data_IF_147630762236
#
_entry.id   IF_147630762236
#
_cell.length_a   1.000
_cell.length_b   1.000
_cell.length_c   1.000
_cell.angle_alpha   90.00
_cell.angle_beta   90.00
_cell.angle_gamma   90.00
#
_symmetry.space_group_name_H-M   'P 1'
#
loop_
_entity.id
_entity.type
_entity.pdbx_description
1 polymer ?
#
# COMPACT_ATOMS: atom_id res chain seq x y z
N UNK A 1 -59.67 -12.35 -24.68
CA UNK A 1 -58.62 -11.54 -25.19
C UNK A 1 -57.07 -12.16 -24.18
N UNK A 2 -56.32 -12.98 -24.60
CA UNK A 2 -55.90 -13.87 -23.45
C UNK A 2 -54.59 -12.91 -22.28
N UNK A 3 -55.52 -13.33 -21.17
CA UNK A 3 -54.25 -12.77 -19.81
C UNK A 3 -53.66 -14.41 -19.81
N UNK A 4 -52.10 -13.28 -20.04
CA UNK A 4 -50.79 -14.68 -19.99
C UNK A 4 -50.73 -14.96 -18.45
N UNK A 5 -51.12 -16.23 -18.04
CA UNK A 5 -50.86 -16.57 -16.83
C UNK A 5 -48.80 -16.89 -16.79
N UNK A 6 -48.22 -16.16 -16.10
CA UNK A 6 -46.67 -16.72 -16.19
C UNK A 6 -46.56 -17.39 -14.63
N UNK A 7 -46.01 -18.58 -15.23
CA UNK A 7 -45.46 -19.74 -13.99
C UNK A 7 -45.53 -19.11 -13.00
N UNK A 8 -45.80 -19.66 -11.48
CA UNK A 8 -45.69 -18.77 -9.95
C UNK A 8 -44.02 -18.65 -9.74
N UNK A 9 -43.47 -20.10 -10.83
CA UNK A 9 -41.76 -20.09 -10.55
C UNK A 9 -41.12 -18.92 -10.95
N UNK A 10 -41.21 -18.09 -11.62
CA UNK A 10 -40.50 -16.80 -12.22
C UNK A 10 -40.60 -15.90 -11.37
N UNK A 11 -41.54 -15.52 -10.08
CA UNK A 11 -41.99 -14.23 -9.48
C UNK A 11 -40.77 -14.04 -9.22
N UNK A 12 -39.89 -14.68 -8.45
CA UNK A 12 -38.32 -14.68 -7.64
C UNK A 12 -37.57 -13.88 -8.53
N UNK A 13 -37.50 -14.56 -9.70
CA UNK A 13 -36.57 -13.68 -10.38
C UNK A 13 -36.38 -12.50 -11.14
N UNK A 14 -37.93 -11.70 -11.49
CA UNK A 14 -38.50 -10.29 -11.05
C UNK A 14 -38.40 -9.78 -10.34
N UNK A 15 -38.22 -10.23 -9.33
CA UNK A 15 -37.51 -9.47 -7.47
C UNK A 15 -35.82 -9.37 -7.63
N UNK A 16 -35.01 -10.31 -7.93
CA UNK A 16 -33.62 -10.06 -8.43
C UNK A 16 -33.52 -9.24 -9.64
N UNK A 17 -34.05 -9.23 -10.36
CA UNK A 17 -34.16 -8.05 -11.48
C UNK A 17 -34.18 -6.24 -11.26
N UNK A 18 -35.32 -6.42 -10.31
CA UNK A 18 -35.51 -4.81 -9.65
C UNK A 18 -34.49 -4.42 -8.29
N UNK A 19 -34.06 -5.25 -7.77
CA UNK A 19 -32.87 -5.28 -6.87
C UNK A 19 -31.49 -4.90 -7.41
N UNK A 20 -31.13 -5.40 -8.52
CA UNK A 20 -29.66 -5.36 -9.12
C UNK A 20 -29.32 -3.95 -9.66
N UNK A 21 -31.01 -3.40 -9.91
CA UNK A 21 -30.32 -1.88 -10.67
C UNK A 21 -30.11 -0.88 -10.14
N UNK A 22 -30.05 -0.82 -9.02
CA UNK A 22 -30.22 0.11 -7.88
C UNK A 22 -28.61 0.66 -7.27
N UNK A 23 -27.56 -0.47 -7.81
CA UNK A 23 -26.83 -0.46 -7.08
C UNK A 23 -25.30 0.58 -8.23
N UNK A 24 -25.91 0.54 -9.67
CA UNK A 24 -24.66 1.26 -10.57
C UNK A 24 -24.96 3.03 -10.95
N UNK A 25 -25.14 3.92 -10.05
CA UNK A 25 -25.61 4.91 -10.32
C UNK A 25 -24.36 5.82 -9.56
N UNK A 26 -23.68 5.44 -9.14
CA UNK A 26 -22.33 6.26 -8.03
C UNK A 26 -21.14 5.71 -8.26
N UNK A 27 -20.47 5.10 -9.82
CA UNK A 27 -18.97 5.41 -10.39
C UNK A 27 -18.55 5.95 -11.46
N UNK A 28 -18.66 7.34 -10.84
CA UNK A 28 -17.90 8.28 -11.83
C UNK A 28 -16.26 7.17 -11.86
N UNK A 29 -16.15 7.31 -13.28
CA UNK A 29 -14.47 6.77 -13.16
C UNK A 29 -13.92 8.41 -13.28
N UNK A 30 -13.06 8.59 -12.26
CA UNK A 30 -12.48 9.95 -12.00
C UNK A 30 -11.17 8.91 -13.33
N UNK A 31 -10.89 9.20 -13.97
CA UNK A 31 -9.86 9.72 -15.11
C UNK A 31 -8.54 9.90 -14.68
N UNK A 32 -7.63 8.53 -14.64
CA UNK A 32 -6.59 8.54 -14.01
C UNK A 32 -5.83 9.67 -15.48
N UNK A 33 -5.33 11.01 -14.60
CA UNK A 33 -4.49 11.95 -15.60
C UNK A 33 -3.32 11.26 -15.82
N UNK A 34 -3.32 10.92 -17.42
CA UNK A 34 -2.26 10.73 -18.07
C UNK A 34 -0.79 11.15 -17.42
N UNK A 35 0.11 9.87 -17.58
CA UNK A 35 1.22 10.13 -17.60
C UNK A 35 1.92 10.95 -18.53
N UNK A 36 1.96 12.43 -18.18
CA UNK A 36 2.83 13.22 -18.89
C UNK A 36 4.81 12.51 -18.82
N UNK A 37 4.78 11.67 -19.94
CA UNK A 37 6.21 11.53 -20.46
C UNK A 37 6.99 12.77 -21.10
N UNK A 38 7.12 13.58 -19.88
CA UNK A 38 7.80 14.68 -20.36
C UNK A 38 9.52 14.38 -20.07
N UNK A 39 10.28 13.61 -20.18
CA UNK A 39 11.85 13.65 -19.70
C UNK A 39 12.36 15.15 -20.03
N UNK A 40 12.83 15.43 -18.91
CA UNK A 40 13.14 16.97 -18.91
C UNK A 40 14.28 16.44 -17.67
N UNK A 41 15.12 15.81 -18.22
CA UNK A 41 16.81 16.23 -17.65
C UNK A 41 17.00 17.89 -17.22
N UNK A 42 16.99 18.11 -16.33
CA UNK A 42 17.52 19.39 -15.28
C UNK A 42 18.30 18.40 -14.28
N UNK A 43 19.82 18.26 -14.29
CA UNK A 43 20.48 18.23 -13.86
C UNK A 43 20.64 20.00 -12.81
N UNK A 44 20.41 19.08 -11.53
CA UNK A 44 21.18 20.08 -10.60
C UNK A 44 21.37 19.35 -8.99
N UNK A 45 22.31 19.26 -9.37
CA UNK A 45 23.39 19.74 -8.36
C UNK A 45 22.93 18.83 -6.73
N UNK A 46 23.27 17.29 -6.84
CA UNK A 46 24.39 17.06 -5.61
C UNK A 46 24.01 17.75 -4.64
N UNK A 47 23.91 16.99 -3.83
CA UNK A 47 23.45 16.53 -2.29
C UNK A 47 24.28 15.36 -2.11
N UNK A 48 25.38 15.04 -2.14
CA UNK A 48 25.92 13.93 -2.03
C UNK A 48 26.32 14.26 -0.22
N UNK A 49 25.38 13.67 0.28
CA UNK A 49 25.38 13.74 1.69
C UNK A 49 25.68 12.10 2.20
N UNK A 50 26.52 11.88 2.88
CA UNK A 50 27.07 10.17 3.19
C UNK A 50 27.06 9.01 2.36
N UNK A 51 27.77 8.64 1.45
CA UNK A 51 28.37 7.35 1.51
C UNK A 51 28.97 6.72 2.93
N UNK A 52 27.75 6.20 3.07
CA UNK A 52 27.79 5.03 3.85
C UNK A 52 26.89 4.26 4.66
N UNK A 53 26.13 5.40 4.77
CA UNK A 53 24.69 4.43 6.00
C UNK A 53 23.61 4.08 4.66
N UNK A 54 23.77 2.55 4.94
CA UNK A 54 22.52 1.69 4.25
C UNK A 54 21.48 2.20 4.47
N UNK A 55 20.72 2.65 3.18
CA UNK A 55 19.42 3.09 3.16
C UNK A 55 18.75 2.01 3.67
N UNK A 56 17.77 3.07 4.91
CA UNK A 56 16.77 2.39 5.93
C UNK A 56 15.28 2.39 4.91
N UNK A 57 14.35 1.46 4.79
CA UNK A 57 13.18 1.80 4.40
C UNK A 57 12.09 1.17 5.58
N UNK A 58 10.69 1.52 5.48
CA UNK A 58 9.97 1.04 6.26
C UNK A 58 8.49 0.44 5.67
N UNK A 59 8.26 -0.92 5.68
CA UNK A 59 7.29 -2.00 4.95
C UNK A 59 6.22 -0.90 5.62
N UNK A 60 5.21 -0.33 4.43
CA UNK A 60 4.06 0.64 4.66
C UNK A 60 2.73 -0.66 4.25
N UNK A 61 3.06 -1.29 3.00
CA UNK A 61 1.78 -2.16 2.66
C UNK A 61 2.20 -3.27 1.72
N UNK A 62 1.48 -4.80 2.45
CA UNK A 62 1.82 -5.64 1.93
C UNK A 62 0.89 -6.17 1.13
N UNK A 63 0.83 -6.39 -0.68
CA UNK A 63 -0.07 -7.09 -1.08
C UNK A 63 -0.14 -8.57 -1.30
N UNK A 64 -0.70 -9.02 -2.47
CA UNK A 64 -0.77 -10.70 -2.49
C UNK A 64 0.70 -11.00 -3.58
N UNK A 65 1.30 -10.07 -3.79
CA UNK A 65 2.74 -10.50 -4.41
C UNK A 65 3.74 -9.16 -4.58
N UNK A 66 3.13 -7.98 -4.07
CA UNK A 66 4.43 -7.35 -3.46
C UNK A 66 3.94 -6.57 -2.50
N UNK A 67 5.31 -5.49 -2.08
CA UNK A 67 5.32 -4.82 -0.62
C UNK A 67 5.92 -3.09 -1.46
N UNK A 68 5.15 -2.04 -0.63
CA UNK A 68 5.45 -0.80 -0.98
C UNK A 68 6.76 -0.73 0.34
N UNK A 69 7.63 0.04 -0.18
CA UNK A 69 8.73 0.24 1.01
C UNK A 69 8.56 1.81 1.29
N UNK A 70 8.79 2.41 2.03
CA UNK A 70 8.90 3.75 2.14
C UNK A 70 10.39 3.79 2.89
N UNK A 71 10.66 5.10 1.84
CA UNK A 71 12.16 5.71 2.47
C UNK A 71 11.99 6.66 3.90
N UNK A 72 12.53 6.07 4.80
CA UNK A 72 12.98 6.71 6.09
C UNK A 72 13.91 8.16 5.94
N UNK A 73 14.47 7.92 5.04
CA UNK A 73 15.26 9.19 5.00
C UNK A 73 14.18 9.76 4.22
N UNK A 74 13.41 10.07 3.00
CA UNK A 74 12.81 10.53 2.09
C UNK A 74 11.60 10.02 1.91
N UNK A 75 10.48 10.63 2.68
CA UNK A 75 8.89 10.03 2.80
C UNK A 75 8.72 9.97 2.07
N UNK A 76 8.89 10.94 1.11
CA UNK A 76 7.89 11.08 -0.33
C UNK A 76 8.83 10.02 -1.18
N UNK A 77 9.70 9.05 -1.32
CA UNK A 77 10.17 8.25 -1.68
C UNK A 77 9.72 6.85 -1.35
N UNK A 78 8.89 6.27 -2.49
CA UNK A 78 8.28 5.09 -2.56
C UNK A 78 8.80 3.81 -3.45
N UNK A 79 8.86 2.91 -2.81
CA UNK A 79 9.31 1.56 -3.85
C UNK A 79 8.73 0.49 -3.49
N UNK A 80 8.18 -0.03 -4.74
CA UNK A 80 7.80 -1.42 -4.90
C UNK A 80 7.85 -2.35 -4.95
N UNK A 81 8.38 -3.46 -4.34
CA UNK A 81 9.25 -4.51 -4.59
C UNK A 81 8.68 -6.28 -3.99
N UNK A 82 8.78 -6.77 -5.00
CA UNK A 82 8.14 -8.29 -5.29
C UNK A 82 8.52 -8.75 -3.54
N UNK A 83 7.06 -9.66 -3.34
CA UNK A 83 6.68 -10.05 -1.71
C UNK A 83 8.00 -11.06 -1.88
N UNK A 84 8.45 -11.37 -2.21
CA UNK A 84 9.36 -12.71 -2.37
C UNK A 84 10.93 -12.35 -1.70
N UNK A 85 10.90 -10.56 -1.78
CA UNK A 85 12.28 -10.16 -2.02
C UNK A 85 12.24 -9.59 -0.19
N UNK A 86 11.38 -10.01 0.28
CA UNK A 86 11.13 -9.11 1.55
C UNK A 86 10.16 -10.30 2.60
N UNK A 87 9.52 -11.32 2.39
CA UNK A 87 9.26 -12.48 2.80
C UNK A 87 8.89 -12.64 4.18
N UNK A 88 10.22 -12.03 5.13
CA UNK A 88 10.72 -12.11 6.36
C UNK A 88 10.01 -11.12 7.14
N UNK A 89 9.32 -10.26 6.51
CA UNK A 89 8.91 -8.44 7.12
C UNK A 89 7.48 -8.54 7.14
N UNK A 90 6.82 -7.67 8.31
CA UNK A 90 5.85 -7.48 8.28
C UNK A 90 5.46 -6.05 8.53
N UNK A 91 4.24 -5.68 7.82
CA UNK A 91 4.04 -4.31 8.05
C UNK A 91 4.29 -3.52 9.25
N UNK A 92 5.12 -2.13 8.78
CA UNK A 92 6.27 -1.61 9.95
C UNK A 92 7.33 -1.90 10.51
N UNK A 93 7.53 -3.16 9.46
CA UNK A 93 9.32 -3.10 9.75
C UNK A 93 10.01 -2.27 9.72
N UNK A 94 11.01 -1.82 10.00
CA UNK A 94 11.80 -1.52 9.45
C UNK A 94 13.32 -2.27 8.68
N UNK A 95 13.55 -2.28 7.41
CA UNK A 95 14.59 -2.74 6.47
C UNK A 95 15.54 -1.83 6.19
N UNK A 96 16.97 -2.66 6.30
CA UNK A 96 18.40 -2.06 5.81
C UNK A 96 18.59 -2.30 4.16
N UNK A 97 18.63 -1.29 3.40
CA UNK A 97 19.23 -2.27 1.84
C UNK A 97 20.82 -2.59 2.35
N UNK A 98 21.08 -4.28 1.99
CA UNK A 98 22.11 -4.54 1.89
C UNK A 98 23.20 -4.28 0.71
N UNK A 99 22.88 -4.00 -0.31
CA UNK A 99 23.47 -3.76 -1.69
C UNK A 99 23.67 -5.53 -2.18
N UNK A 100 23.25 -6.42 -1.98
CA UNK A 100 23.43 -7.60 -1.95
C UNK A 100 22.02 -8.15 -2.76
N UNK A 101 22.47 -8.32 -4.45
CA UNK A 101 21.05 -8.58 -5.22
C UNK A 101 20.56 -10.03 -5.05
N UNK A 102 21.59 -10.83 -4.34
CA UNK A 102 20.34 -11.81 -4.03
C UNK A 102 19.43 -11.73 -2.49
N UNK A 103 20.03 -10.83 -1.58
CA UNK A 103 18.91 -10.85 -0.65
C UNK A 103 19.40 -9.06 -0.52
N UNK A 104 18.47 -8.47 -1.13
CA UNK A 104 18.54 -6.72 -1.36
C UNK A 104 18.16 -6.11 0.14
N UNK A 105 17.42 -6.80 1.10
CA UNK A 105 17.03 -6.76 2.31
C UNK A 105 16.90 -7.12 3.73
N UNK A 106 17.50 -6.99 4.37
CA UNK A 106 17.83 -7.50 5.79
C UNK A 106 16.78 -6.49 6.96
N UNK A 107 15.85 -7.65 8.08
CA UNK A 107 15.38 -6.93 8.98
C UNK A 107 16.28 -5.97 9.92
N UNK A 108 15.72 -4.53 10.06
CA UNK A 108 16.75 -3.96 11.33
C UNK A 108 16.20 -4.35 12.45
N UNK A 109 16.61 -5.27 13.48
CA UNK A 109 15.69 -5.35 14.50
C UNK A 109 15.57 -4.24 15.46
N UNK A 110 17.03 -3.98 15.55
CA UNK A 110 17.02 -2.77 16.81
C UNK A 110 16.48 -1.26 16.12
N UNK A 111 16.11 -0.91 15.02
CA UNK A 111 15.78 0.51 15.06
C UNK A 111 13.97 0.05 14.90
N UNK A 112 13.30 -1.73 14.71
CA UNK A 112 12.01 -1.75 14.22
C UNK A 112 11.45 -2.00 15.90
N UNK A 113 12.31 -2.68 17.05
CA UNK A 113 12.20 -2.40 18.01
C UNK A 113 11.97 -1.44 18.90
N UNK A 114 13.02 -0.52 18.23
CA UNK A 114 13.10 1.07 19.46
C UNK A 114 11.66 1.99 18.50
N UNK A 115 11.36 2.08 17.69
CA UNK A 115 9.99 2.85 17.27
C UNK A 115 9.22 1.89 17.57
N UNK A 116 9.04 0.40 18.07
CA UNK A 116 7.69 -0.02 18.73
C UNK A 116 7.53 0.02 20.02
N UNK A 117 8.55 0.19 20.43
CA UNK A 117 8.64 0.89 22.15
C UNK A 117 8.32 1.99 22.29
N UNK A 118 9.09 3.17 21.65
CA UNK A 118 8.65 4.39 21.08
C UNK A 118 7.06 4.40 21.13
N UNK A 119 6.30 3.61 20.13
CA UNK A 119 4.98 3.80 19.99
C UNK A 119 4.03 3.69 20.94
N UNK A 120 4.83 2.48 21.97
CA UNK A 120 4.18 1.70 22.76
C UNK A 120 3.71 3.47 23.92
N UNK A 121 5.30 3.28 24.30
CA UNK A 121 5.42 4.47 25.46
C UNK A 121 4.56 6.16 25.00
N UNK A 122 4.45 6.15 23.50
CA UNK A 122 3.10 7.77 23.17
C UNK A 122 1.66 7.13 23.53
N UNK A 123 1.77 6.13 22.69
CA UNK A 123 -0.12 5.44 22.90
C UNK A 123 -0.18 5.40 24.77
N UNK A 124 0.61 5.34 25.35
CA UNK A 124 0.52 4.84 26.80
C UNK A 124 0.33 6.05 27.47
N UNK A 125 1.03 7.40 27.46
CA UNK A 125 1.05 8.48 27.65
C UNK A 125 -0.72 9.55 26.91
N UNK A 126 -0.83 9.00 26.25
CA UNK A 126 -2.40 9.24 25.50
C UNK A 126 -3.15 8.87 26.27
N UNK A 127 -2.89 7.21 26.59
CA UNK A 127 -4.02 6.79 27.24
C UNK A 127 -4.22 7.23 28.75
N UNK A 128 -2.80 7.50 29.38
CA UNK A 128 -3.17 7.73 30.67
C UNK A 128 -3.48 9.18 31.44
N UNK A 129 -3.82 9.93 30.55
CA UNK A 129 -4.49 11.48 30.37
C UNK A 129 -5.78 11.50 30.30
N UNK A 130 -6.47 10.89 30.33
CA UNK A 130 -7.94 10.36 30.54
C UNK A 130 -7.93 9.60 31.81
#
# INVERSE_FOLDING_TARGET
MNSGNFPRQYRWLIALAIGVSLICAGWTPREPLGVQKTSSQKDVEAKEIDTMQAALYSVDLIETDTVVLVSRSRPDEMITVPYQAVEFAQEGDILRATGDPSRPYELDQEATLKVRENTASLLRKLTSEN
#
